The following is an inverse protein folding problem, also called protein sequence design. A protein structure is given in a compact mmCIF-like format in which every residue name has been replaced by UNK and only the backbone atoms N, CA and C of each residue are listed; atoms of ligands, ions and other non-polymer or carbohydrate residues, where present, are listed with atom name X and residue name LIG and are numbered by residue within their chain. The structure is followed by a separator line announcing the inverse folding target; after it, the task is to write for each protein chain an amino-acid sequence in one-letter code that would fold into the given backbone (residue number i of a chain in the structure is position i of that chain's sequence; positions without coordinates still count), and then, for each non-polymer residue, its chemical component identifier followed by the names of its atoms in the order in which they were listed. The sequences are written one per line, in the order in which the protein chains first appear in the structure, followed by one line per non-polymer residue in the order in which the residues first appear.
data_IF_134530084312
#
_entry.id   IF_134530084312
#
_cell.length_a   1.000
_cell.length_b   1.000
_cell.length_c   1.000
_cell.angle_alpha   90.00
_cell.angle_beta   90.00
_cell.angle_gamma   90.00
#
_symmetry.space_group_name_H-M   'P 1'
#
loop_
_entity.id
_entity.type
_entity.pdbx_description
1 polymer ?
#
# COMPACT_ATOMS: atom_id res chain seq x y z
N UNK A 1 -7.59 -3.48 25.30
CA UNK A 1 -6.57 -3.20 23.88
C UNK A 1 -6.34 -4.86 23.72
N UNK A 2 -7.02 -5.39 22.80
CA UNK A 2 -6.10 -6.61 21.87
C UNK A 2 -5.26 -6.50 21.60
N UNK A 3 -4.07 -7.33 22.05
CA UNK A 3 -2.76 -6.96 22.08
C UNK A 3 -2.59 -7.84 20.65
N UNK A 4 -3.21 -8.23 19.35
CA UNK A 4 -3.27 -8.69 17.78
C UNK A 4 -3.70 -7.78 17.44
N UNK A 5 -4.07 -6.17 17.66
CA UNK A 5 -5.16 -5.27 16.68
C UNK A 5 -3.57 -4.57 16.34
N UNK A 6 -3.69 -4.43 14.73
CA UNK A 6 -2.18 -3.50 14.21
C UNK A 6 -2.88 -2.44 13.65
N UNK A 7 -1.78 -0.96 13.39
CA UNK A 7 -2.50 -0.36 12.43
C UNK A 7 -3.17 -0.65 10.99
N UNK A 8 -3.24 -1.87 10.42
CA UNK A 8 -3.55 -1.77 9.35
C UNK A 8 -5.40 -2.77 9.86
N UNK A 9 -5.57 -2.96 11.22
CA UNK A 9 -7.01 -3.29 10.99
C UNK A 9 -8.19 -1.94 11.60
N UNK A 10 -7.07 -1.19 12.00
CA UNK A 10 -7.78 0.76 12.65
C UNK A 10 -7.48 1.18 10.69
N UNK A 11 -7.12 1.10 10.41
CA UNK A 11 -6.88 1.07 8.95
C UNK A 11 -8.38 0.77 7.98
N UNK A 12 -8.37 -0.49 8.35
CA UNK A 12 -9.63 -1.19 7.55
C UNK A 12 -11.19 -1.04 8.50
N UNK A 13 -11.05 -1.03 9.55
CA UNK A 13 -12.02 -0.16 10.55
C UNK A 13 -12.51 1.07 9.73
N UNK A 14 -11.61 1.91 9.26
CA UNK A 14 -11.91 3.13 8.53
C UNK A 14 -12.38 3.19 6.77
N UNK A 15 -11.92 2.07 6.32
CA UNK A 15 -12.30 1.72 4.85
C UNK A 15 -13.47 1.31 4.71
N UNK A 16 -14.12 2.47 4.16
CA UNK A 16 -15.64 1.98 3.44
C UNK A 16 -15.72 1.42 2.66
N UNK A 17 -15.30 2.18 1.65
CA UNK A 17 -14.87 1.07 0.36
C UNK A 17 -15.26 -0.33 0.41
N UNK A 18 -13.89 -0.67 1.06
CA UNK A 18 -13.62 -2.12 0.88
C UNK A 18 -15.32 -2.79 2.25
N UNK A 19 -15.29 -2.05 3.49
CA UNK A 19 -16.59 -2.38 4.13
C UNK A 19 -17.93 -2.77 3.09
N UNK A 20 -18.19 -1.56 2.25
CA UNK A 20 -19.06 -1.51 1.81
C UNK A 20 -19.25 -2.98 0.71
N UNK A 21 -17.91 -3.39 0.14
CA UNK A 21 -18.38 -4.53 -0.73
C UNK A 21 -18.02 -6.05 -0.35
N UNK A 22 -18.33 -5.33 1.19
CA UNK A 22 -18.49 -7.22 2.25
C UNK A 22 -16.89 -7.68 2.10
N UNK A 23 -15.99 -7.29 1.91
CA UNK A 23 -14.08 -7.71 2.01
C UNK A 23 -13.88 -7.73 3.29
N UNK A 24 -13.33 -8.79 4.02
CA UNK A 24 -13.46 -9.18 5.35
C UNK A 24 -11.83 -8.90 5.69
N UNK A 25 -11.38 -8.49 6.85
CA UNK A 25 -10.07 -8.55 7.60
C UNK A 25 -9.78 -10.00 7.86
N UNK A 26 -9.61 -11.07 7.09
CA UNK A 26 -9.26 -12.58 7.89
C UNK A 26 -7.88 -12.35 8.78
N UNK A 27 -6.93 -11.75 8.90
CA UNK A 27 -5.52 -11.55 9.25
C UNK A 27 -4.55 -10.21 9.09
N UNK A 28 -3.93 -9.94 9.54
CA UNK A 28 -3.31 -8.65 9.04
C UNK A 28 -1.70 -8.66 10.40
N UNK A 29 -0.57 -9.28 9.36
CA UNK A 29 0.70 -9.06 10.89
C UNK A 29 1.99 -9.27 10.12
N UNK A 30 2.64 -8.53 10.18
CA UNK A 30 4.38 -8.80 10.08
C UNK A 30 4.61 -8.62 8.56
N UNK A 31 4.01 -7.60 7.28
CA UNK A 31 3.86 -8.25 6.49
C UNK A 31 3.31 -9.19 5.35
N UNK A 32 2.56 -10.15 6.03
CA UNK A 32 1.43 -10.62 5.45
C UNK A 32 -0.25 -10.32 6.02
N UNK A 33 -0.78 -10.38 4.83
CA UNK A 33 -2.32 -9.71 5.10
C UNK A 33 -3.23 -11.29 4.71
N UNK A 34 -4.36 -11.67 4.70
CA UNK A 34 -5.71 -12.34 4.26
C UNK A 34 -6.42 -11.74 4.56
N UNK A 35 -7.59 -11.75 3.25
CA UNK A 35 -8.73 -10.85 3.00
C UNK A 35 -9.59 -11.45 2.24
N UNK A 36 -10.85 -11.21 2.10
CA UNK A 36 -11.80 -12.43 1.83
C UNK A 36 -13.49 -11.54 1.02
N UNK A 37 -13.46 -12.11 -0.34
CA UNK A 37 -14.76 -11.30 -0.65
C UNK A 37 -15.76 -12.14 -1.15
N UNK A 38 -17.19 -11.95 -0.91
CA UNK A 38 -17.90 -12.58 -1.92
C UNK A 38 -18.32 -11.81 -3.17
N UNK A 39 -18.35 -12.68 -4.08
CA UNK A 39 -18.72 -12.07 -5.72
C UNK A 39 -20.25 -11.95 -5.74
N UNK A 40 -20.89 -10.88 -5.52
CA UNK A 40 -22.31 -10.80 -5.53
C UNK A 40 -22.77 -10.15 -7.19
N UNK A 41 -23.83 -10.51 -6.81
CA UNK A 41 -24.57 -9.44 -8.56
C UNK A 41 -24.13 -8.88 -9.18
N UNK A 42 -23.99 -7.73 -8.17
CA UNK A 42 -23.58 -6.40 -8.80
C UNK A 42 -22.47 -6.05 -8.58
N UNK A 43 -20.86 -7.42 -8.79
CA UNK A 43 -19.87 -7.12 -9.11
C UNK A 43 -19.91 -7.70 -10.53
N UNK A 44 -21.07 -8.63 -11.39
CA UNK A 44 -20.35 -9.07 -12.45
C UNK A 44 -20.97 -8.76 -13.69
N UNK A 45 -19.67 -8.60 -14.74
CA UNK A 45 -19.41 -7.64 -16.18
C UNK A 45 -20.67 -8.81 -16.81
N UNK A 46 -20.76 -7.38 -17.93
CA UNK A 46 -21.35 -8.28 -19.30
C UNK A 46 -21.44 -9.53 -19.87
N UNK A 47 -20.23 -10.47 -19.19
CA UNK A 47 -19.57 -11.99 -19.72
C UNK A 47 -19.97 -12.36 -18.48
N UNK A 48 -20.94 -12.23 -17.54
CA UNK A 48 -21.03 -13.32 -16.69
C UNK A 48 -20.12 -13.39 -15.43
N UNK A 49 -18.97 -12.76 -15.47
CA UNK A 49 -18.04 -13.33 -14.61
C UNK A 49 -17.67 -12.20 -13.40
N UNK A 50 -16.90 -11.95 -12.70
CA UNK A 50 -16.68 -11.05 -11.55
C UNK A 50 -15.57 -9.86 -12.60
N UNK A 51 -16.20 -8.31 -12.61
CA UNK A 51 -15.61 -7.61 -13.07
C UNK A 51 -14.04 -7.54 -12.39
N UNK A 52 -12.91 -7.69 -13.47
CA UNK A 52 -11.70 -7.65 -13.05
C UNK A 52 -11.34 -6.49 -11.72
N UNK A 53 -12.05 -5.16 -11.58
CA UNK A 53 -11.88 -3.97 -11.50
C UNK A 53 -12.06 -4.44 -9.40
N UNK A 54 -13.34 -5.53 -9.01
CA UNK A 54 -13.49 -6.14 -8.25
C UNK A 54 -12.52 -7.17 -7.76
N UNK A 55 -11.93 -7.65 -8.29
CA UNK A 55 -10.45 -8.91 -8.11
C UNK A 55 -9.60 -7.52 -7.71
N UNK A 56 -8.73 -6.61 -8.51
CA UNK A 56 -8.16 -6.07 -8.42
C UNK A 56 -8.38 -5.19 -7.05
N UNK A 57 -9.44 -4.60 -6.26
CA UNK A 57 -9.69 -4.09 -5.47
C UNK A 57 -9.21 -4.89 -4.23
N UNK A 58 -10.05 -6.09 -4.25
CA UNK A 58 -9.15 -7.18 -3.06
C UNK A 58 -8.18 -7.67 -3.12
N UNK A 59 -7.44 -7.43 -4.21
CA UNK A 59 -5.95 -7.79 -3.87
C UNK A 59 -5.43 -6.34 -3.45
N UNK A 60 -5.62 -5.20 -4.08
CA UNK A 60 -5.06 -3.90 -3.37
C UNK A 60 -5.04 -3.51 -1.80
N UNK A 61 -6.94 -4.26 -1.52
CA UNK A 61 -7.15 -4.01 -0.17
C UNK A 61 -5.76 -5.10 0.97
N UNK A 62 -5.84 -6.24 0.24
CA UNK A 62 -5.12 -7.49 1.30
C UNK A 62 -3.63 -6.96 1.05
N UNK A 63 -2.91 -5.96 -0.35
CA UNK A 63 -1.75 -5.41 -0.70
C UNK A 63 -1.70 -4.41 1.14
N UNK A 64 -2.97 -3.81 0.75
CA UNK A 64 -2.49 -2.50 1.76
C UNK A 64 -2.54 -3.10 3.37
N UNK A 65 -3.29 -3.63 3.47
CA UNK A 65 -3.00 -4.18 4.73
C UNK A 65 -2.07 -4.95 5.24
N UNK A 66 -1.47 -5.91 4.11
CA UNK A 66 0.13 -6.07 4.62
C UNK A 66 1.21 -4.99 4.65
N UNK A 67 1.23 -4.44 4.07
CA UNK A 67 1.72 -2.93 4.02
C UNK A 67 2.06 -2.15 5.57
N UNK A 68 0.84 -1.96 5.55
CA UNK A 68 0.34 -1.06 7.09
C UNK A 68 0.51 -2.10 8.27
N UNK A 69 0.50 -3.56 7.92
CA UNK A 69 1.12 -3.87 9.09
C UNK A 69 2.22 -4.09 9.91
N UNK A 70 2.96 -3.20 9.90
CA UNK A 70 4.35 -2.62 10.45
C UNK A 70 4.28 -1.60 11.09
N UNK A 71 2.46 -1.07 10.74
CA UNK A 71 2.46 0.29 11.96
C UNK A 71 2.65 1.70 10.87
N UNK A 72 3.20 2.25 10.53
CA UNK A 72 3.76 3.40 9.47
C UNK A 72 2.92 3.60 8.73
N UNK A 73 1.60 4.37 8.19
CA UNK A 73 1.35 4.53 7.10
C UNK A 73 1.80 4.44 5.53
N UNK A 74 1.06 3.71 5.19
CA UNK A 74 2.12 3.09 4.06
C UNK A 74 0.87 3.04 2.64
N UNK A 75 1.10 3.71 1.33
CA UNK A 75 0.09 3.60 0.33
C UNK A 75 1.03 3.23 -1.06
N UNK A 76 -0.35 2.83 -1.62
CA UNK A 76 0.27 2.41 -3.04
C UNK A 76 1.38 3.21 -3.48
N UNK A 77 2.24 2.90 -4.58
CA UNK A 77 2.67 3.85 -5.58
C UNK A 77 3.04 3.25 -6.48
N UNK A 78 2.18 1.84 -6.96
CA UNK A 78 2.03 1.32 -8.24
C UNK A 78 1.74 -0.39 -8.08
N UNK A 79 0.94 -0.93 -9.20
CA UNK A 79 0.24 -2.23 -9.24
C UNK A 79 0.58 -2.53 -10.67
N UNK A 80 0.40 -4.04 -10.53
CA UNK A 80 0.24 -4.95 -11.37
C UNK A 80 -0.61 -6.01 -11.28
N UNK A 81 -1.60 -6.23 -12.08
CA UNK A 81 -2.31 -8.01 -12.14
C UNK A 81 -2.51 -8.67 -13.07
N UNK A 82 -2.64 -9.97 -13.35
CA UNK A 82 -2.79 -11.01 -14.14
C UNK A 82 -3.82 -11.60 -13.63
N UNK A 83 -5.04 -11.68 -14.65
CA UNK A 83 -5.62 -12.50 -14.20
C UNK A 83 -6.10 -13.75 -15.12
N UNK A 84 -5.51 -15.01 -13.96
CA UNK A 84 -5.76 -16.08 -14.42
C UNK A 84 -6.58 -17.15 -14.71
N UNK A 85 -8.10 -16.59 -14.19
CA UNK A 85 -8.85 -17.69 -14.38
C UNK A 85 -10.40 -16.82 -13.89
N UNK A 86 -11.71 -16.94 -14.42
CA UNK A 86 -13.02 -16.25 -14.49
C UNK A 86 -13.48 -16.70 -13.02
N UNK A 87 -13.45 -15.75 -11.79
CA UNK A 87 -14.38 -15.29 -10.66
C UNK A 87 -16.09 -15.17 -11.15
N UNK A 88 -17.13 -16.10 -10.46
CA UNK A 88 -18.28 -16.17 -10.96
C UNK A 88 -19.46 -15.54 -10.06
N UNK A 89 -20.56 -14.74 -9.76
CA UNK A 89 -21.33 -14.87 -8.75
C UNK A 89 -21.36 -16.05 -8.02
N UNK A 90 -21.93 -15.65 -6.71
CA UNK A 90 -21.61 -17.08 -5.87
C UNK A 90 -20.17 -17.21 -5.33
N UNK A 91 -18.97 -16.85 -6.10
CA UNK A 91 -17.94 -17.39 -5.44
C UNK A 91 -17.20 -16.42 -4.06
N UNK A 92 -16.82 -17.25 -3.72
CA UNK A 92 -16.00 -16.26 -2.46
C UNK A 92 -14.43 -16.39 -2.85
N UNK A 93 -13.38 -15.27 -3.20
CA UNK A 93 -12.15 -14.91 -3.11
C UNK A 93 -11.77 -14.63 -1.64
N UNK A 94 -10.29 -15.22 -2.13
CA UNK A 94 -9.38 -14.95 -0.41
C UNK A 94 -8.39 -14.31 -1.55
N UNK A 95 -8.13 -13.46 -0.81
CA UNK A 95 -6.31 -12.42 -1.63
C UNK A 95 -5.67 -12.75 -0.12
N UNK A 96 -4.46 -13.35 -0.58
CA UNK A 96 -3.22 -13.76 1.00
C UNK A 96 -2.05 -13.01 0.03
N UNK A 97 -1.88 -11.64 0.59
CA UNK A 97 -0.74 -10.79 0.58
C UNK A 97 0.58 -10.93 1.62
N UNK A 98 1.76 -11.05 0.67
CA UNK A 98 3.28 -11.53 1.37
C UNK A 98 3.89 -10.44 1.23
N UNK A 99 5.06 -9.45 1.60
CA UNK A 99 6.22 -8.83 1.95
C UNK A 99 7.28 -9.69 1.04
N UNK A 100 7.48 -9.42 -0.07
CA UNK A 100 8.82 -9.71 -0.96
C UNK A 100 10.05 -9.35 0.12
N UNK A 101 9.89 -7.72 -0.39
CA UNK A 101 11.40 -6.86 0.18
C UNK A 101 10.38 -5.49 0.70
N UNK A 102 11.50 -5.17 1.29
CA UNK A 102 11.37 -3.63 1.47
C UNK A 102 12.89 -2.89 1.53
N UNK A 103 12.72 -1.51 0.88
CA UNK A 103 13.86 -0.74 0.81
C UNK A 103 13.31 0.42 0.99
N UNK A 104 14.35 1.06 1.88
CA UNK A 104 14.08 2.93 2.18
C UNK A 104 12.74 2.42 2.56
N UNK A 105 11.70 3.62 2.35
CA UNK A 105 10.57 3.81 2.17
C UNK A 105 9.90 3.04 1.35
N UNK A 106 10.21 2.19 0.47
CA UNK A 106 9.76 1.24 -0.47
C UNK A 106 9.97 0.11 -0.34
N UNK A 107 8.17 -1.37 -0.97
CA UNK A 107 8.25 -2.11 -0.66
C UNK A 107 7.48 -3.19 -1.64
N UNK A 108 8.17 -4.05 -1.88
CA UNK A 108 7.30 -5.14 -2.87
C UNK A 108 6.47 -6.15 -2.34
N UNK A 109 5.10 -6.35 -2.60
CA UNK A 109 4.44 -7.44 -2.19
C UNK A 109 3.93 -8.10 -3.21
N UNK A 110 3.29 -9.57 -3.57
CA UNK A 110 3.12 -10.65 -4.00
C UNK A 110 1.41 -10.52 -3.59
N UNK A 111 0.27 -10.64 -4.26
CA UNK A 111 -0.96 -11.30 -3.50
C UNK A 111 -1.68 -12.05 -4.72
N UNK A 112 -1.63 -13.29 -3.85
CA UNK A 112 -2.55 -14.21 -5.03
C UNK A 112 -4.05 -14.14 -4.30
N UNK A 113 -4.67 -14.11 -5.43
CA UNK A 113 -6.21 -14.24 -5.21
C UNK A 113 -6.29 -15.76 -5.59
N UNK A 114 -7.57 -16.38 -4.65
CA UNK A 114 -7.93 -17.52 -5.00
C UNK A 114 -9.21 -17.75 -5.01
N UNK A 115 -9.99 -18.39 -5.64
CA UNK A 115 -11.27 -18.78 -4.92
C UNK A 115 -11.16 -19.74 -3.35
N UNK A 116 -11.98 -19.83 -3.01
CA UNK A 116 -12.18 -20.64 -1.78
C UNK A 116 -11.55 -21.93 -1.43
N UNK A 117 -12.16 -22.75 -2.58
CA UNK A 117 -11.02 -24.52 -3.14
C UNK A 117 -10.09 -24.43 -3.76
N UNK A 118 -9.10 -22.93 -3.48
CA UNK A 118 -7.55 -22.97 -3.81
C UNK A 118 -7.25 -22.59 -5.11
N UNK A 119 -8.40 -22.75 -6.11
CA UNK A 119 -7.83 -22.68 -7.57
C UNK A 119 -7.53 -21.07 -7.55
N UNK A 120 -6.45 -20.90 -8.58
CA UNK A 120 -5.80 -19.10 -8.51
C UNK A 120 -6.51 -18.39 -9.46
N UNK A 121 -7.12 -17.43 -9.28
CA UNK A 121 -7.91 -16.56 -10.26
C UNK A 121 -7.41 -15.21 -10.57
N UNK A 122 -6.57 -14.65 -10.06
CA UNK A 122 -5.46 -13.96 -9.86
C UNK A 122 -4.10 -13.54 -9.58
N UNK A 123 -3.09 -13.06 -9.80
CA UNK A 123 -1.84 -12.48 -9.58
C UNK A 123 -1.38 -11.18 -9.42
N UNK A 124 -1.43 -10.63 -8.49
CA UNK A 124 -0.90 -8.99 -8.22
C UNK A 124 0.66 -8.68 -7.58
N UNK A 125 1.06 -7.81 -7.78
CA UNK A 125 2.12 -7.58 -7.41
C UNK A 125 1.88 -5.96 -7.25
N UNK A 126 2.01 -5.50 -6.21
CA UNK A 126 1.95 -4.08 -5.32
C UNK A 126 3.52 -3.35 -4.77
N UNK A 127 3.90 -2.39 -5.62
CA UNK A 127 4.97 -1.25 -4.66
C UNK A 127 4.44 -0.16 -3.76
N UNK A 128 4.59 -0.42 -3.00
CA UNK A 128 4.52 0.84 -1.31
C UNK A 128 5.17 1.78 -1.50
N UNK A 129 4.93 2.19 -0.40
CA UNK A 129 5.82 3.82 -0.13
C UNK A 129 4.94 3.98 1.25
N UNK A 130 5.72 4.37 2.19
CA UNK A 130 5.73 4.80 3.44
C UNK A 130 5.84 5.85 3.19
N UNK A 131 5.16 6.69 4.25
CA UNK A 131 4.58 8.36 4.07
C UNK A 131 5.00 8.73 5.11
N UNK A 132 5.94 10.22 5.03
CA UNK A 132 6.40 10.69 5.91
C UNK A 132 5.72 11.39 6.96
N UNK A 133 5.74 11.60 8.34
CA UNK A 133 4.65 12.66 9.11
C UNK A 133 4.55 13.24 8.78
N UNK A 134 3.47 14.31 8.64
CA UNK A 134 3.59 15.97 8.25
C UNK A 134 4.49 16.30 9.30
N UNK A 135 5.79 16.46 8.90
CA UNK A 135 6.48 17.71 10.19
C UNK A 135 5.85 18.88 9.99
N UNK A 136 5.52 19.53 11.14
CA UNK A 136 4.90 20.73 11.31
C UNK A 136 5.58 21.33 10.29
N UNK A 137 4.26 22.00 10.02
CA UNK A 137 4.65 23.45 8.80
C UNK A 137 6.41 23.82 8.62
N UNK A 138 7.22 23.99 7.89
CA UNK A 138 8.26 24.53 8.12
C UNK A 138 7.79 26.17 8.81
N UNK A 139 8.62 26.44 9.71
CA UNK A 139 8.15 27.47 10.18
C UNK A 139 8.78 28.56 9.23
N UNK A 140 8.14 29.36 8.78
CA UNK A 140 8.84 30.47 8.02
C UNK A 140 9.58 31.28 8.95
N UNK A 141 10.88 31.41 8.16
CA UNK A 141 11.56 32.08 8.81
C UNK A 141 11.10 33.21 9.37
N UNK A 142 11.27 33.84 10.88
CA UNK A 142 10.74 35.05 11.16
C UNK A 142 11.68 36.28 10.24
N UNK A 143 10.74 37.46 10.34
CA UNK A 143 10.83 38.35 9.37
C UNK A 143 12.42 39.03 10.17
N UNK A 144 13.43 38.99 9.85
CA UNK A 144 14.56 39.27 9.90
C UNK A 144 16.02 38.19 10.12
N UNK A 145 15.67 36.89 10.21
CA UNK A 145 16.36 36.12 9.56
C UNK A 145 17.07 35.75 7.93
N UNK A 146 16.82 36.70 7.53
CA UNK A 146 17.03 36.80 6.08
C UNK A 146 18.25 38.05 5.64
N UNK A 147 18.41 38.83 6.67
CA UNK A 147 19.70 39.87 6.38
C UNK A 147 21.02 39.42 7.19
N UNK A 148 20.80 38.03 7.70
CA UNK A 148 22.62 37.93 8.01
C UNK A 148 23.51 37.29 6.90
N UNK A 149 23.98 38.26 6.45
CA UNK A 149 24.93 37.47 5.72
C UNK A 149 26.27 36.95 6.55
N UNK A 150 26.34 36.05 5.61
CA UNK A 150 27.73 35.19 6.37
C UNK A 150 29.05 36.15 6.54
N UNK A 151 29.60 36.32 7.52
CA UNK A 151 30.86 37.08 8.38
C UNK A 151 31.63 36.91 7.05
N UNK A 152 32.33 37.60 5.92
CA UNK A 152 33.93 37.13 5.21
C UNK A 152 34.85 36.37 6.44
N UNK A 153 35.04 35.46 5.62
CA UNK A 153 36.73 34.54 5.77
C UNK A 153 37.12 35.16 4.94
N UNK A 154 38.65 35.10 5.13
CA UNK A 154 39.99 35.98 4.61
C UNK A 154 40.00 35.13 2.99
N UNK A 155 40.41 36.00 2.40
CA UNK A 155 41.11 35.30 0.86
C UNK A 155 42.20 34.72 1.28
N UNK A 156 41.84 33.44 0.53
CA UNK A 156 43.27 32.94 -0.27
C UNK A 156 43.37 33.30 -1.44
N UNK A 157 44.63 33.65 -1.60
CA UNK A 157 45.38 34.18 -3.17
C UNK A 157 45.59 32.49 -4.27
N UNK A 158 45.58 32.85 -5.52
CA UNK A 158 45.53 31.83 -6.43
C UNK A 158 46.79 31.35 -6.61
N UNK A 159 47.24 29.98 -6.54
CA UNK A 159 48.61 29.71 -6.91
C UNK A 159 48.06 28.43 -8.30
N UNK A 160 49.22 29.55 -8.89
CA UNK A 160 49.57 28.66 -10.03
C UNK A 160 49.94 27.89 -10.14
N UNK A 161 50.21 26.83 -10.87
CA UNK A 161 50.35 25.45 -10.86
C UNK A 161 49.84 24.25 -12.21
N UNK A 162 50.37 24.49 -13.51
CA UNK A 162 50.91 24.00 -14.83
C UNK A 162 51.10 22.33 -14.36
N UNK A 163 50.78 21.57 -14.92
CA UNK A 163 50.79 19.87 -15.85
C UNK A 163 50.01 19.02 -15.76
#
# INVERSE_FOLDING_TARGET
MDPQRTAAHEMFDADVASNRLGIELVSAANGSAVARMPITEGMVNGHRIAHGGFVFLLADTAFALACNSHGPATVAAGADITFVRPARQGDVLIARASERTRYGRSGIYDVTVSREGGEVIAEFRGQSRTLRPLSAPDREPEPGERDRAPAGGPGRSPGTGYR
#
